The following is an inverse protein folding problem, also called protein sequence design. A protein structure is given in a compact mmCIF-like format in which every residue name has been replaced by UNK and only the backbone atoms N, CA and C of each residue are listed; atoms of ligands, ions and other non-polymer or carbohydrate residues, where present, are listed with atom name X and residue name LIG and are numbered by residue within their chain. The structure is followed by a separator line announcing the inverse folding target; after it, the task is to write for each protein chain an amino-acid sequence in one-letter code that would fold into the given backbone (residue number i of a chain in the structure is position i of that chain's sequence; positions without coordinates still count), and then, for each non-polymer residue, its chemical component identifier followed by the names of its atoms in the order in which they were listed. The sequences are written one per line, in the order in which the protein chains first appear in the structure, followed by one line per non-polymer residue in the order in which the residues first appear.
data_IF_105206409611
#
_entry.id   IF_105206409611
#
_cell.length_a   1.000
_cell.length_b   1.000
_cell.length_c   1.000
_cell.angle_alpha   90.00
_cell.angle_beta   90.00
_cell.angle_gamma   90.00
#
_symmetry.space_group_name_H-M   'P 1'
#
loop_
_entity.id
_entity.type
_entity.pdbx_description
1 polymer ?
#
# COMPACT_ATOMS: atom_id res chain seq x y z
N UNK A 1 -16.14 -15.92 17.35
CA UNK A 1 -16.81 -14.94 15.83
C UNK A 1 -16.10 -16.03 15.11
N UNK A 2 -16.44 -16.87 14.33
CA UNK A 2 -16.16 -17.86 13.36
C UNK A 2 -16.75 -17.55 11.84
N UNK A 3 -15.91 -16.97 10.88
CA UNK A 3 -16.34 -17.25 9.59
C UNK A 3 -16.52 -18.86 8.96
N UNK A 4 -16.94 -18.43 7.73
CA UNK A 4 -17.26 -19.83 6.53
C UNK A 4 -15.54 -20.09 6.31
N UNK A 5 -14.87 -19.50 5.79
CA UNK A 5 -13.00 -18.80 5.58
C UNK A 5 -12.40 -18.33 6.57
N UNK A 6 -11.16 -18.13 6.65
CA UNK A 6 -10.07 -17.44 7.54
C UNK A 6 -10.08 -15.99 7.53
N UNK A 7 -10.29 -15.10 5.96
CA UNK A 7 -10.41 -14.07 6.01
C UNK A 7 -11.92 -13.76 6.18
N UNK A 8 -12.49 -14.62 6.32
CA UNK A 8 -14.32 -14.31 6.78
C UNK A 8 -14.67 -13.68 8.12
N UNK A 9 -13.34 -14.73 8.90
CA UNK A 9 -12.88 -14.60 10.34
C UNK A 9 -12.67 -13.09 10.57
N UNK A 10 -11.95 -12.52 10.01
CA UNK A 10 -11.15 -11.09 10.32
C UNK A 10 -12.00 -10.16 10.18
N UNK A 11 -12.65 -10.47 8.58
CA UNK A 11 -13.90 -9.07 8.16
C UNK A 11 -14.70 -9.05 9.16
N UNK A 12 -15.41 -10.48 9.90
CA UNK A 12 -16.65 -9.83 11.03
C UNK A 12 -16.21 -8.62 11.56
N UNK A 13 -14.56 -7.95 12.06
CA UNK A 13 -14.04 -6.85 13.21
C UNK A 13 -13.58 -5.88 12.18
N UNK A 14 -12.92 -6.21 11.07
CA UNK A 14 -12.13 -5.33 10.02
C UNK A 14 -12.65 -4.80 8.68
N UNK A 15 -14.06 -5.08 8.67
CA UNK A 15 -15.09 -4.81 7.78
C UNK A 15 -16.34 -3.58 8.14
N UNK A 16 -16.16 -3.03 7.43
CA UNK A 16 -16.75 -1.65 8.09
C UNK A 16 -16.59 -0.08 7.57
N UNK A 17 -17.24 1.18 8.36
CA UNK A 17 -17.62 2.30 7.97
C UNK A 17 -15.65 2.96 8.50
N UNK A 18 -15.33 3.77 7.21
CA UNK A 18 -13.82 4.06 6.70
C UNK A 18 -13.48 4.68 8.16
N UNK A 19 -12.14 4.57 8.35
CA UNK A 19 -11.37 5.21 9.56
C UNK A 19 -11.00 3.76 10.56
N UNK A 20 -10.40 4.21 11.70
CA UNK A 20 -9.43 2.87 12.35
C UNK A 20 -9.00 1.70 11.37
N UNK A 21 -8.95 0.85 11.95
CA UNK A 21 -8.53 -0.44 11.55
C UNK A 21 -9.37 -1.10 10.20
N UNK A 22 -10.10 -0.58 10.19
CA UNK A 22 -11.39 -1.37 8.80
C UNK A 22 -10.66 -0.86 7.70
N UNK A 23 -10.52 -1.95 6.69
CA UNK A 23 -9.77 -2.20 5.49
C UNK A 23 -10.26 -2.61 4.03
N UNK A 24 -11.75 -3.38 4.57
CA UNK A 24 -12.71 -2.99 3.63
C UNK A 24 -13.82 -2.58 4.11
N UNK A 25 -14.28 -1.27 3.32
CA UNK A 25 -15.49 -0.68 3.25
C UNK A 25 -16.37 -0.89 2.07
N UNK A 26 -17.64 -0.41 2.45
CA UNK A 26 -18.71 -0.58 1.23
C UNK A 26 -18.58 0.49 0.19
N UNK A 27 -17.49 1.37 0.55
CA UNK A 27 -17.77 2.88 -0.63
C UNK A 27 -16.12 2.98 -0.82
N UNK A 28 -14.92 1.78 -0.75
CA UNK A 28 -13.94 2.87 -0.65
C UNK A 28 -13.74 3.63 -0.26
N UNK A 29 -13.76 4.31 0.75
CA UNK A 29 -14.04 5.31 1.70
C UNK A 29 -12.57 5.09 2.83
N UNK A 30 -11.76 4.11 2.93
CA UNK A 30 -10.50 3.75 4.05
C UNK A 30 -9.29 4.42 3.02
N UNK A 31 -8.50 5.17 3.74
CA UNK A 31 -7.33 5.62 3.32
C UNK A 31 -6.06 5.44 4.24
N UNK A 32 -6.26 4.03 4.52
CA UNK A 32 -4.72 3.56 4.99
C UNK A 32 -4.27 3.44 3.78
N UNK A 33 -2.71 3.23 4.31
CA UNK A 33 -1.53 3.11 3.11
C UNK A 33 -1.33 1.55 2.50
N UNK A 34 -2.23 0.84 3.18
CA UNK A 34 -2.19 -0.61 2.52
C UNK A 34 -3.51 -0.30 1.36
N UNK A 35 -4.50 0.44 1.49
CA UNK A 35 -5.66 0.61 1.00
C UNK A 35 -7.03 -0.05 1.01
N UNK A 36 -7.89 -0.32 0.54
CA UNK A 36 -9.42 -0.73 0.48
C UNK A 36 -9.51 -1.63 0.03
N UNK A 37 -9.88 -2.91 0.20
CA UNK A 37 -10.79 -4.28 -0.39
C UNK A 37 -11.57 -4.02 -1.22
N UNK A 38 -12.56 -2.44 -0.72
CA UNK A 38 -13.49 -2.29 -2.08
C UNK A 38 -13.19 -2.36 -3.61
N UNK A 39 -11.90 -1.69 -3.67
CA UNK A 39 -11.54 -1.55 -5.09
C UNK A 39 -11.57 -3.25 -5.93
N UNK A 40 -10.91 -4.31 -5.31
CA UNK A 40 -10.83 -5.29 -6.12
C UNK A 40 -12.15 -6.58 -6.42
N UNK A 41 -13.18 -6.10 -6.15
CA UNK A 41 -14.72 -6.04 -6.04
C UNK A 41 -15.44 -5.10 -6.64
N UNK A 42 -14.88 -4.10 -7.17
CA UNK A 42 -15.89 -2.84 -7.94
C UNK A 42 -14.86 -2.55 -9.22
N UNK A 43 -15.86 -3.04 -10.16
CA UNK A 43 -15.78 -2.78 -11.68
C UNK A 43 -16.67 -1.31 -11.54
N UNK A 44 -15.69 0.02 -12.44
CA UNK A 44 -15.94 1.03 -12.14
C UNK A 44 -15.74 1.26 -13.92
N UNK A 45 -17.30 2.39 -14.12
CA UNK A 45 -16.90 2.57 -15.86
C UNK A 45 -16.96 4.17 -15.66
N UNK A 46 -16.04 4.22 -16.94
CA UNK A 46 -16.31 5.86 -17.48
C UNK A 46 -16.15 6.45 -18.05
N UNK A 47 -16.51 7.53 -18.98
CA UNK A 47 -16.66 7.94 -20.64
C UNK A 47 -15.31 8.18 -21.14
N UNK A 48 -14.61 7.56 -22.55
CA UNK A 48 -13.56 7.80 -23.13
C UNK A 48 -13.25 9.15 -23.67
N UNK A 49 -14.22 10.14 -23.48
CA UNK A 49 -14.06 11.47 -23.81
C UNK A 49 -14.39 11.47 -25.39
N UNK A 50 -14.62 10.20 -26.18
CA UNK A 50 -14.48 9.95 -27.33
C UNK A 50 -15.81 9.31 -27.71
N UNK A 51 -17.34 9.35 -26.52
CA UNK A 51 -18.45 8.67 -27.27
C UNK A 51 -18.75 7.48 -26.15
N UNK A 52 -17.35 7.04 -26.39
CA UNK A 52 -17.68 5.30 -25.61
C UNK A 52 -17.43 5.39 -24.04
N UNK A 53 -17.35 4.72 -23.71
CA UNK A 53 -17.69 3.62 -22.64
C UNK A 53 -16.57 2.57 -21.85
N UNK A 54 -15.29 2.94 -21.18
CA UNK A 54 -14.49 2.10 -20.45
C UNK A 54 -14.72 1.57 -19.39
N UNK A 55 -14.08 0.46 -19.33
CA UNK A 55 -14.40 -0.12 -18.11
C UNK A 55 -13.31 -0.95 -17.74
N UNK A 56 -12.71 -0.31 -16.29
CA UNK A 56 -11.61 -0.69 -15.15
C UNK A 56 -12.49 -1.94 -14.48
N UNK A 57 -11.71 -3.20 -14.40
CA UNK A 57 -12.11 -4.03 -13.87
C UNK A 57 -11.57 -4.47 -12.41
N UNK A 58 -12.58 -4.37 -11.55
CA UNK A 58 -11.85 -4.56 -10.02
C UNK A 58 -10.87 -5.72 -9.83
N UNK A 59 -11.13 -6.68 -10.39
CA UNK A 59 -10.02 -8.04 -9.98
C UNK A 59 -8.46 -7.48 -10.20
N UNK A 60 -8.31 -6.80 -11.13
CA UNK A 60 -6.74 -5.69 -11.76
C UNK A 60 -6.33 -4.83 -10.52
N UNK A 61 -7.19 -4.90 -9.36
CA UNK A 61 -7.22 -3.38 -8.50
C UNK A 61 -6.38 -3.81 -7.12
N UNK A 62 -5.61 -4.86 -6.90
CA UNK A 62 -5.25 -5.42 -5.86
C UNK A 62 -5.42 -6.76 -5.76
N UNK A 63 -5.08 -7.45 -4.17
CA UNK A 63 -5.20 -8.58 -3.71
C UNK A 63 -6.82 -9.06 -3.52
N UNK A 64 -7.36 -10.57 -4.64
CA UNK A 64 -8.50 -10.78 -4.25
C UNK A 64 -8.30 -11.77 -3.42
N UNK A 65 -8.75 -11.54 -1.81
CA UNK A 65 -8.32 -12.37 -0.93
C UNK A 65 -9.58 -13.04 -1.55
N UNK A 66 -9.78 -14.67 -0.94
CA UNK A 66 -11.01 -15.19 -0.85
C UNK A 66 -11.89 -15.46 0.96
N UNK A 67 -13.17 -14.30 1.16
CA UNK A 67 -13.91 -14.30 2.12
C UNK A 67 -15.17 -14.67 1.57
N UNK A 68 -15.96 -15.29 1.62
CA UNK A 68 -16.69 -15.98 0.84
C UNK A 68 -18.19 -14.98 1.38
N UNK A 69 -18.23 -14.67 2.54
CA UNK A 69 -19.18 -14.17 4.00
C UNK A 69 -19.27 -12.96 3.11
N UNK A 70 -18.37 -12.52 3.00
CA UNK A 70 -18.18 -10.96 2.14
C UNK A 70 -18.10 -10.89 0.44
N UNK A 71 -18.47 -11.52 -0.12
CA UNK A 71 -18.04 -11.60 -1.26
C UNK A 71 -16.71 -11.41 -2.03
N UNK A 72 -15.95 -11.67 -1.55
CA UNK A 72 -14.59 -11.91 -1.77
C UNK A 72 -14.43 -13.08 -2.46
N UNK A 73 -13.87 -13.12 -3.78
CA UNK A 73 -13.75 -14.29 -4.54
C UNK A 73 -12.60 -14.32 -5.06
N UNK A 74 -11.57 -15.34 -5.46
CA UNK A 74 -10.05 -15.41 -6.33
C UNK A 74 -10.22 -14.71 -7.38
N UNK A 75 -9.50 -14.25 -7.89
CA UNK A 75 -8.54 -13.33 -8.79
C UNK A 75 -9.21 -14.65 -10.30
N UNK A 76 -9.46 -14.39 -10.76
CA UNK A 76 -10.27 -15.34 -12.12
C UNK A 76 -9.33 -15.03 -13.70
N UNK A 77 -8.25 -13.72 -13.26
CA UNK A 77 -7.73 -13.48 -14.43
C UNK A 77 -6.09 -14.25 -13.92
N UNK A 78 -5.49 -14.35 -12.90
CA UNK A 78 -4.32 -14.51 -12.63
C UNK A 78 -4.17 -15.62 -11.58
N UNK A 79 -4.04 -17.05 -12.06
CA UNK A 79 -4.28 -18.22 -11.09
C UNK A 79 -3.63 -17.96 -10.30
N UNK A 80 -1.80 -17.71 -10.26
CA UNK A 80 -0.96 -17.34 -9.29
C UNK A 80 -0.24 -15.95 -8.82
N UNK A 81 0.16 -15.98 -8.55
CA UNK A 81 1.00 -14.44 -8.16
C UNK A 81 1.91 -14.35 -9.23
N UNK A 82 1.78 -13.57 -10.23
CA UNK A 82 2.44 -12.69 -10.81
C UNK A 82 4.03 -12.65 -10.83
N UNK A 83 4.98 -13.54 -11.17
CA UNK A 83 6.49 -14.12 -11.40
C UNK A 83 6.50 -15.01 -9.94
N UNK A 84 5.38 -15.54 -9.21
CA UNK A 84 5.54 -16.38 -8.00
C UNK A 84 4.67 -17.45 -8.21
N UNK A 85 4.25 -18.20 -6.74
CA UNK A 85 3.41 -19.27 -7.21
C UNK A 85 2.18 -19.86 -5.88
N UNK A 86 2.40 -18.64 -5.30
CA UNK A 86 1.08 -18.37 -4.40
C UNK A 86 -0.21 -18.43 -5.06
N UNK A 87 -1.05 -19.45 -5.07
CA UNK A 87 -2.70 -19.52 -5.63
C UNK A 87 -3.49 -18.45 -4.92
N UNK A 88 -4.01 -17.99 -5.98
CA UNK A 88 -4.71 -16.88 -5.80
C UNK A 88 -6.65 -17.61 -5.40
N UNK A 89 -6.33 -18.75 -5.61
CA UNK A 89 -7.77 -19.77 -4.69
C UNK A 89 -7.62 -19.46 -3.25
N UNK A 90 -6.37 -19.55 -2.84
CA UNK A 90 -6.11 -19.52 -1.34
C UNK A 90 -5.68 -18.56 -0.48
N UNK A 91 -5.56 -17.58 -1.80
CA UNK A 91 -5.08 -16.13 -0.77
C UNK A 91 -5.50 -15.83 -0.31
N UNK A 92 -5.62 -15.62 1.49
CA UNK A 92 -6.32 -14.71 2.34
C UNK A 92 -5.42 -13.96 3.15
N UNK A 93 -6.21 -13.58 4.56
CA UNK A 93 -5.76 -12.20 5.21
C UNK A 93 -4.40 -13.40 6.01
N UNK A 94 -4.57 -14.18 6.41
CA UNK A 94 -3.71 -15.49 6.83
C UNK A 94 -2.49 -15.72 6.00
N UNK A 95 -2.45 -15.49 4.40
CA UNK A 95 -1.69 -15.90 3.63
C UNK A 95 -0.24 -14.69 4.06
N UNK A 96 -0.89 -13.62 4.56
CA UNK A 96 0.35 -12.78 4.54
C UNK A 96 0.81 -12.35 6.38
N UNK A 97 -0.60 -12.49 6.98
CA UNK A 97 -0.82 -11.82 8.27
C UNK A 97 -0.58 -13.18 9.52
N UNK A 98 0.42 -13.16 10.03
CA UNK A 98 0.39 -14.07 11.07
C UNK A 98 -0.73 -14.16 12.11
N UNK A 99 -1.75 -14.59 11.89
CA UNK A 99 -3.10 -14.75 13.42
C UNK A 99 -2.49 -14.62 14.60
N UNK A 100 -1.36 -15.48 14.69
CA UNK A 100 -0.72 -15.41 15.91
C UNK A 100 0.12 -14.70 16.66
N UNK A 101 0.66 -13.94 15.39
CA UNK A 101 1.89 -12.67 15.99
C UNK A 101 2.85 -13.34 16.31
N UNK A 102 3.27 -14.55 16.11
CA UNK A 102 5.01 -14.83 15.76
C UNK A 102 5.58 -13.89 15.51
N UNK A 103 7.20 -14.30 16.12
CA UNK A 103 8.31 -13.17 15.54
C UNK A 103 9.52 -14.19 15.46
N UNK A 104 10.17 -14.29 14.25
CA UNK A 104 11.91 -14.99 13.99
C UNK A 104 11.08 -16.63 14.22
N UNK A 105 10.03 -17.06 13.82
CA UNK A 105 9.86 -18.38 13.62
C UNK A 105 8.97 -19.10 14.87
N UNK A 106 8.22 -18.34 16.31
CA UNK A 106 7.91 -18.31 17.08
C UNK A 106 8.25 -18.86 18.23
N UNK A 107 6.91 -19.38 18.84
CA UNK A 107 7.34 -19.87 20.70
C UNK A 107 6.82 -20.67 21.24
N UNK A 108 7.41 -21.55 20.51
CA UNK A 108 7.14 -23.31 21.03
C UNK A 108 8.40 -23.83 21.83
N UNK A 109 9.60 -23.07 21.34
CA UNK A 109 10.80 -23.13 22.67
C UNK A 109 11.77 -22.16 22.84
N UNK A 110 11.75 -21.04 21.96
CA UNK A 110 12.93 -19.97 22.02
C UNK A 110 12.51 -18.68 22.12
N UNK A 111 11.33 -18.03 22.08
CA UNK A 111 11.61 -16.29 22.03
C UNK A 111 10.78 -15.36 23.16
N UNK A 112 11.51 -14.28 23.32
CA UNK A 112 10.85 -13.63 24.39
C UNK A 112 8.84 -13.65 24.39
N UNK A 113 8.54 -13.34 25.09
CA UNK A 113 7.05 -12.88 25.12
C UNK A 113 6.65 -11.41 24.78
N UNK A 114 5.71 -11.75 23.36
CA UNK A 114 5.17 -9.96 23.04
C UNK A 114 4.38 -9.51 24.01
N UNK A 115 5.14 -8.27 24.14
CA UNK A 115 4.12 -6.71 25.24
C UNK A 115 3.29 -6.05 24.40
N UNK A 116 4.07 -5.59 23.29
CA UNK A 116 4.05 -4.36 22.44
C UNK A 116 3.59 -4.52 21.07
N UNK A 117 3.18 -3.73 20.34
CA UNK A 117 3.16 -4.01 18.51
C UNK A 117 4.83 -3.10 18.34
N UNK A 118 5.40 -3.93 16.96
CA UNK A 118 5.77 -3.21 16.54
C UNK A 118 5.78 -2.06 15.25
N UNK A 119 4.16 -2.26 15.45
CA UNK A 119 3.87 -1.08 14.62
C UNK A 119 3.16 0.30 14.70
N UNK A 120 3.68 0.56 16.13
CA UNK A 120 3.36 2.60 16.62
C UNK A 120 5.02 3.23 17.17
N UNK A 121 5.94 2.51 16.57
CA UNK A 121 7.14 3.08 17.73
C UNK A 121 7.06 3.00 18.77
N UNK A 122 6.53 2.37 19.68
CA UNK A 122 6.85 1.66 21.03
C UNK A 122 8.53 1.91 21.40
N UNK A 123 8.42 2.21 22.21
CA UNK A 123 10.20 2.33 23.29
C UNK A 123 9.98 0.50 23.47
N UNK A 124 11.31 0.18 23.47
CA UNK A 124 11.84 -1.33 24.08
C UNK A 124 11.47 -1.90 25.51
N UNK A 125 10.45 -2.91 25.58
CA UNK A 125 9.91 -3.29 26.66
C UNK A 125 11.12 -3.70 28.00
N UNK A 126 11.15 -2.79 28.94
CA UNK A 126 12.23 -3.52 30.09
C UNK A 126 12.34 -4.80 31.17
N UNK A 127 11.03 -4.94 30.70
CA UNK A 127 10.76 -6.41 31.49
C UNK A 127 11.41 -7.98 30.45
N UNK A 128 11.96 -7.51 29.41
CA UNK A 128 12.83 -8.63 28.38
C UNK A 128 11.63 -9.27 27.54
N UNK A 129 10.65 -8.38 27.76
CA UNK A 129 9.38 -8.65 26.44
C UNK A 129 10.10 -8.35 25.50
N UNK A 130 9.51 -8.18 24.29
CA UNK A 130 9.71 -7.90 23.12
C UNK A 130 8.61 -7.47 22.06
N UNK A 131 8.66 -6.60 20.86
CA UNK A 131 7.87 -6.17 20.12
C UNK A 131 7.15 -7.24 18.78
N UNK A 132 6.29 -7.27 18.57
CA UNK A 132 5.54 -8.00 17.75
C UNK A 132 5.71 -7.52 16.45
N UNK A 133 5.47 -8.55 15.37
CA UNK A 133 5.78 -7.57 13.77
C UNK A 133 5.24 -6.53 13.46
N UNK A 134 5.63 -6.11 12.31
CA UNK A 134 5.03 -4.71 12.29
C UNK A 134 3.62 -5.47 11.45
N UNK A 135 2.27 -4.87 11.78
CA UNK A 135 1.04 -5.07 11.49
C UNK A 135 0.98 -7.03 11.38
N UNK A 136 1.78 -7.11 12.60
CA UNK A 136 1.55 -8.72 12.75
C UNK A 136 1.54 -9.97 11.40
N UNK A 137 2.85 -9.23 10.51
CA UNK A 137 3.03 -9.39 9.24
C UNK A 137 3.71 -11.00 9.48
N UNK A 138 3.76 -11.73 8.64
CA UNK A 138 4.80 -13.18 8.86
C UNK A 138 5.93 -12.72 8.84
N UNK A 139 6.90 -13.54 9.13
CA UNK A 139 7.61 -13.79 9.47
C UNK A 139 8.30 -14.71 8.41
N UNK A 140 10.02 -15.05 8.21
CA UNK A 140 10.65 -15.68 7.98
C UNK A 140 10.33 -17.10 8.15
N UNK A 141 10.17 -18.19 7.24
CA UNK A 141 9.30 -19.14 7.21
C UNK A 141 7.87 -19.63 8.65
N UNK A 142 7.24 -18.53 7.90
CA UNK A 142 6.02 -18.41 7.45
C UNK A 142 5.08 -18.22 6.53
N UNK A 143 4.25 -19.80 6.32
CA UNK A 143 3.85 -19.68 4.88
C UNK A 143 4.76 -19.69 3.81
N UNK A 144 4.65 -18.59 2.76
CA UNK A 144 5.59 -18.40 1.66
C UNK A 144 6.48 -17.28 1.95
N UNK A 145 6.29 -17.07 3.35
CA UNK A 145 7.76 -15.97 3.44
C UNK A 145 8.82 -16.48 3.67
N UNK A 146 10.27 -16.11 3.35
CA UNK A 146 11.42 -16.07 3.28
C UNK A 146 12.71 -15.29 3.44
N UNK A 147 11.78 -14.34 4.09
CA UNK A 147 12.14 -12.83 4.59
C UNK A 147 11.86 -12.40 5.48
N UNK A 148 12.63 -11.88 6.75
CA UNK A 148 12.10 -11.24 7.75
C UNK A 148 10.83 -10.34 7.56
N UNK A 149 9.95 -10.04 8.57
CA UNK A 149 8.71 -9.22 8.59
C UNK A 149 9.63 -7.46 8.44
N UNK A 150 8.80 -7.09 7.57
CA UNK A 150 9.47 -5.60 7.30
C UNK A 150 9.52 -4.71 8.38
N UNK A 151 10.11 -3.81 8.54
CA UNK A 151 10.80 -2.48 9.64
C UNK A 151 9.62 -1.52 9.44
N UNK A 152 8.59 -0.68 9.90
CA UNK A 152 7.28 0.25 9.57
C UNK A 152 6.93 0.74 10.55
N UNK A 153 6.68 2.06 10.92
CA UNK A 153 5.96 2.66 11.55
C UNK A 153 4.95 3.56 11.21
N UNK A 154 3.72 2.94 11.77
CA UNK A 154 2.45 3.87 11.09
C UNK A 154 2.14 4.87 12.48
N UNK A 155 1.24 5.34 12.11
CA UNK A 155 0.50 6.75 13.07
C UNK A 155 -0.29 6.17 14.02
N UNK A 156 -0.81 4.76 13.66
CA UNK A 156 -1.77 4.02 14.43
C UNK A 156 -2.96 2.94 13.35
N UNK A 157 -4.01 2.67 14.29
CA UNK A 157 -4.49 1.12 13.92
C UNK A 157 -5.00 1.52 12.38
N UNK A 158 -5.14 3.19 12.09
CA UNK A 158 -5.64 2.73 10.77
C UNK A 158 -4.54 3.15 9.99
N UNK A 159 -3.55 3.72 10.12
CA UNK A 159 -2.27 3.59 9.11
C UNK A 159 -2.55 4.26 8.09
N UNK A 160 -2.74 5.46 8.31
CA UNK A 160 -3.01 6.53 7.31
C UNK A 160 -1.45 7.36 6.87
N UNK A 161 -0.82 7.30 8.26
CA UNK A 161 0.59 7.62 7.96
C UNK A 161 1.80 6.59 8.04
N UNK A 162 2.19 6.08 7.44
CA UNK A 162 3.64 5.43 7.28
C UNK A 162 4.67 5.82 7.06
N UNK A 163 6.08 5.61 7.80
CA UNK A 163 7.38 5.53 7.80
C UNK A 163 7.75 4.33 7.62
N UNK A 164 8.43 3.75 6.22
CA UNK A 164 9.04 2.47 5.63
C UNK A 164 10.76 2.60 6.29
N UNK A 165 10.80 1.56 7.31
CA UNK A 165 12.18 1.14 7.59
C UNK A 165 13.07 0.67 6.81
N UNK A 166 12.68 -0.52 6.72
CA UNK A 166 13.64 -2.30 5.61
C UNK A 166 12.90 -3.22 5.44
N UNK A 167 12.83 -3.61 4.51
CA UNK A 167 12.49 -5.16 4.01
C UNK A 167 11.25 -5.38 3.37
N UNK A 168 10.72 -4.10 2.93
CA UNK A 168 9.17 -4.43 2.52
C UNK A 168 8.82 -4.85 0.99
N UNK A 169 9.88 -4.52 0.20
CA UNK A 169 10.41 -5.50 -1.05
C UNK A 169 10.71 -6.74 -0.91
N UNK A 170 11.92 -7.11 -0.20
CA UNK A 170 12.35 -8.85 -0.01
C UNK A 170 11.18 -9.73 0.76
N UNK A 171 10.09 -8.67 1.92
CA UNK A 171 8.88 -9.38 2.18
C UNK A 171 8.02 -9.44 0.77
N UNK A 172 7.84 -8.89 0.25
CA UNK A 172 6.80 -9.18 -1.23
C UNK A 172 7.14 -9.60 -2.54
N UNK A 173 8.36 -9.83 -2.12
CA UNK A 173 9.38 -10.75 -3.35
C UNK A 173 9.27 -12.44 -2.58
N UNK A 174 9.06 -12.65 -1.43
CA UNK A 174 9.20 -13.85 -1.00
C UNK A 174 7.93 -14.85 -2.06
N UNK A 175 6.05 -14.01 -2.22
CA UNK A 175 5.54 -14.46 -3.50
C UNK A 175 5.42 -13.90 -4.84
N UNK A 176 6.36 -13.46 -5.06
CA UNK A 176 6.58 -12.75 -6.28
C UNK A 176 8.34 -12.53 -7.08
N UNK A 177 8.81 -13.88 -6.35
CA UNK A 177 10.45 -14.21 -6.88
C UNK A 177 10.83 -13.48 -8.20
N UNK A 178 9.82 -13.43 -9.05
CA UNK A 178 10.75 -12.75 -10.65
C UNK A 178 10.70 -11.75 -10.71
N UNK A 179 10.03 -11.27 -9.54
CA UNK A 179 10.09 -9.20 -9.48
C UNK A 179 11.46 -9.12 -8.94
N UNK A 180 12.30 -10.27 -8.59
CA UNK A 180 13.89 -10.10 -7.80
C UNK A 180 14.53 -9.57 -8.93
N UNK A 181 14.56 -9.29 -10.64
CA UNK A 181 14.88 -9.24 -11.75
C UNK A 181 15.11 -7.34 -11.65
N UNK A 182 16.21 -7.38 -11.19
CA UNK A 182 16.51 -5.34 -11.45
C UNK A 182 17.61 -5.32 -12.76
N UNK A 183 17.50 -6.62 -13.58
CA UNK A 183 17.85 -5.97 -14.78
C UNK A 183 17.01 -5.59 -16.33
N UNK A 184 15.42 -6.84 -15.50
CA UNK A 184 14.40 -6.66 -16.97
C UNK A 184 13.13 -6.14 -16.17
N UNK A 185 13.30 -5.61 -14.70
CA UNK A 185 11.82 -4.97 -13.97
C UNK A 185 12.59 -4.01 -13.53
N UNK A 186 11.54 -2.85 -13.13
CA UNK A 186 11.93 -1.85 -12.67
C UNK A 186 12.59 -2.03 -11.13
N UNK A 187 13.78 -1.53 -10.77
CA UNK A 187 14.68 -1.97 -9.70
C UNK A 187 13.89 -1.25 -8.65
N UNK A 188 14.30 -2.69 -7.28
CA UNK A 188 13.89 -2.05 -6.06
C UNK A 188 15.10 -2.32 -5.60
N UNK A 189 15.38 -1.29 -3.79
CA UNK A 189 16.35 -1.24 -3.06
C UNK A 189 17.16 -1.25 -3.57
N UNK A 190 16.99 -0.01 -4.54
CA UNK A 190 18.02 0.96 -5.02
C UNK A 190 17.62 2.45 -3.90
N UNK A 191 19.15 3.20 -4.05
CA UNK A 191 18.77 4.50 -3.81
C UNK A 191 17.83 5.36 -4.38
N UNK A 192 17.15 5.89 -3.90
CA UNK A 192 15.96 7.05 -4.32
C UNK A 192 16.98 8.28 -4.82
N UNK A 193 16.95 8.69 -6.12
CA UNK A 193 17.83 10.13 -6.77
C UNK A 193 16.96 11.60 -5.82
N UNK A 194 17.89 11.22 -4.92
CA UNK A 194 17.81 12.44 -4.21
C UNK A 194 17.48 13.74 -5.01
N UNK A 195 18.61 14.20 -5.90
CA UNK A 195 18.07 15.03 -6.67
C UNK A 195 16.98 15.84 -6.60
N UNK A 196 16.18 14.78 -7.93
CA UNK A 196 15.23 14.65 -8.40
C UNK A 196 13.94 14.19 -7.40
N UNK A 197 14.04 13.31 -6.52
CA UNK A 197 13.06 13.58 -5.54
C UNK A 197 12.66 14.23 -4.74
N UNK A 198 13.82 15.21 -4.03
CA UNK A 198 13.52 16.67 -3.49
C UNK A 198 13.06 17.48 -4.09
N UNK A 199 13.60 17.81 -5.37
CA UNK A 199 13.35 18.88 -6.24
C UNK A 199 11.85 19.09 -6.80
N UNK A 200 11.59 17.58 -7.05
CA UNK A 200 10.14 17.49 -7.98
C UNK A 200 9.23 17.70 -6.93
N UNK A 201 8.35 19.27 -7.31
CA UNK A 201 6.82 19.34 -6.81
C UNK A 201 5.94 18.62 -7.33
N UNK A 202 5.89 18.72 -8.51
CA UNK A 202 5.09 18.86 -9.74
C UNK A 202 5.49 18.76 -11.07
N UNK A 203 4.74 18.12 -12.25
CA UNK A 203 5.43 18.11 -13.85
C UNK A 203 5.61 19.66 -13.38
N UNK A 204 6.95 19.51 -14.63
CA UNK A 204 7.83 21.35 -15.02
C UNK A 204 8.49 21.61 -13.58
N UNK A 205 8.05 21.73 -12.54
CA UNK A 205 9.02 22.42 -11.00
C UNK A 205 9.70 21.58 -10.50
N UNK A 206 10.68 21.85 -10.38
CA UNK A 206 11.63 21.41 -9.56
C UNK A 206 12.28 22.52 -8.43
N UNK A 207 11.59 23.34 -8.01
CA UNK A 207 11.75 23.92 -6.73
C UNK A 207 11.67 23.30 -5.18
N UNK A 208 11.48 22.49 -5.26
CA UNK A 208 11.63 21.64 -4.06
C UNK A 208 12.48 21.50 -2.86
N UNK A 209 12.30 20.75 -1.60
CA UNK A 209 13.40 21.30 -0.60
C UNK A 209 13.31 19.96 -0.04
N UNK A 210 14.09 19.58 0.39
CA UNK A 210 14.59 18.14 1.35
C UNK A 210 13.25 18.08 2.64
N UNK A 211 13.24 19.25 3.48
CA UNK A 211 12.88 19.69 4.85
C UNK A 211 10.96 19.34 4.36
N UNK A 212 10.69 19.16 3.04
CA UNK A 212 9.09 18.86 2.81
C UNK A 212 8.69 18.28 1.62
N UNK A 213 9.85 17.22 0.95
CA UNK A 213 9.75 16.82 -0.17
C UNK A 213 8.89 15.68 -0.16
N UNK A 214 9.06 14.52 1.39
CA UNK A 214 8.47 13.58 1.26
C UNK A 214 6.57 13.70 0.76
N UNK A 215 6.42 12.98 -0.25
CA UNK A 215 5.51 12.56 -1.11
C UNK A 215 4.83 11.32 -0.77
N UNK A 216 4.06 11.49 0.25
CA UNK A 216 2.84 9.77 0.94
C UNK A 216 2.29 8.87 -1.03
N UNK A 217 2.12 9.65 -1.96
CA UNK A 217 1.75 9.03 -3.00
C UNK A 217 2.71 8.28 -3.80
N UNK A 218 3.87 8.90 -3.51
CA UNK A 218 5.85 7.94 -3.68
C UNK A 218 6.61 7.63 -2.28
N UNK A 219 6.07 6.89 -1.49
CA UNK A 219 6.55 7.00 -0.47
C UNK A 219 8.47 6.37 -0.80
N UNK A 220 9.12 6.11 -0.19
CA UNK A 220 10.48 5.13 0.28
C UNK A 220 10.94 4.51 1.60
N UNK A 221 11.49 3.36 1.85
CA UNK A 221 12.25 3.16 3.08
C UNK A 221 13.23 3.90 3.27
N UNK A 222 13.64 4.08 4.70
CA UNK A 222 14.05 4.82 5.01
C UNK A 222 15.92 4.52 5.41
N UNK A 223 15.73 2.69 5.45
CA UNK A 223 17.12 1.85 5.60
C UNK A 223 17.12 1.71 7.25
N UNK A 224 15.85 1.95 8.20
CA UNK A 224 16.32 1.94 9.46
C UNK A 224 15.56 0.35 9.98
N UNK A 225 16.28 0.09 10.77
CA UNK A 225 16.05 -1.26 10.97
C UNK A 225 15.20 -1.68 12.17
N UNK A 226 15.57 -0.40 12.77
CA UNK A 226 14.22 -0.27 14.31
C UNK A 226 13.27 0.92 14.16
N UNK A 227 12.23 0.51 14.00
CA UNK A 227 10.96 1.11 13.87
C UNK A 227 10.41 1.99 14.72
N UNK A 228 11.25 1.90 16.42
CA UNK A 228 11.27 2.83 17.16
C UNK A 228 12.53 4.26 17.13
N UNK A 229 13.43 3.90 15.93
CA UNK A 229 13.91 5.32 15.57
C UNK A 229 13.54 5.62 14.28
N UNK A 230 12.44 5.49 13.40
CA UNK A 230 11.54 6.27 12.36
C UNK A 230 10.78 7.25 12.98
N UNK A 231 10.91 7.89 11.77
CA UNK A 231 10.11 9.36 12.30
C UNK A 231 8.93 9.36 13.37
N UNK A 232 8.65 9.99 14.24
CA UNK A 232 7.43 10.07 14.56
C UNK A 232 6.25 10.79 13.34
N UNK A 233 5.62 9.95 12.26
CA UNK A 233 4.63 10.53 11.41
C UNK A 233 3.39 11.41 12.06
N UNK A 234 3.47 12.02 13.53
CA UNK A 234 2.76 13.22 13.83
C UNK A 234 3.98 14.40 13.75
N UNK A 235 5.22 14.36 13.55
CA UNK A 235 5.87 15.23 13.83
C UNK A 235 6.64 16.49 12.23
N UNK A 236 6.89 17.14 12.14
CA UNK A 236 7.91 17.51 11.06
C UNK A 236 8.85 17.08 10.53
N UNK A 237 9.30 15.89 11.09
CA UNK A 237 10.35 15.17 10.93
C UNK A 237 9.64 14.19 9.67
N UNK A 238 8.56 13.71 9.79
CA UNK A 238 7.68 13.09 8.68
C UNK A 238 7.44 14.03 7.20
N UNK A 239 7.73 14.80 7.10
CA UNK A 239 7.68 15.50 5.76
C UNK A 239 9.41 15.61 4.94
N UNK A 240 10.22 15.66 5.79
CA UNK A 240 11.59 15.25 5.17
C UNK A 240 11.43 14.25 3.89
N UNK A 241 12.16 14.80 2.58
CA UNK A 241 12.55 13.64 1.58
C UNK A 241 13.47 12.82 1.50
N UNK A 242 14.57 12.64 0.86
CA UNK A 242 15.52 11.90 0.62
C UNK A 242 17.09 12.61 1.54
N UNK A 243 17.02 11.87 2.13
CA UNK A 243 18.50 12.46 3.31
C UNK A 243 19.71 11.83 2.83
N UNK A 244 20.15 10.43 2.11
CA UNK A 244 20.99 10.01 2.04
C UNK A 244 20.62 8.28 0.84
N UNK A 245 21.96 7.90 0.70
CA UNK A 245 21.59 6.48 -0.04
C UNK A 245 20.84 5.27 0.44
N UNK A 246 20.43 5.28 1.79
CA UNK A 246 19.96 4.29 2.92
C UNK A 246 18.29 4.54 2.29
N UNK A 247 18.13 6.04 1.92
CA UNK A 247 16.69 6.18 1.27
C UNK A 247 16.54 5.15 0.46
N UNK A 248 15.58 4.46 -0.07
CA UNK A 248 15.39 3.49 -1.11
C UNK A 248 13.96 3.29 -1.84
N UNK A 249 14.24 3.04 -3.06
CA UNK A 249 12.67 2.50 -4.09
C UNK A 249 12.24 0.73 -3.30
N UNK A 250 11.09 1.35 -3.25
CA UNK A 250 10.40 -0.10 -2.51
C UNK A 250 9.12 -0.65 -3.87
N UNK A 251 8.44 -1.71 -3.67
CA UNK A 251 7.57 -2.11 -4.53
C UNK A 251 6.20 -1.27 -3.68
N UNK A 252 5.97 -0.73 -2.47
CA UNK A 252 5.54 0.30 -2.02
C UNK A 252 5.26 1.54 -2.81
N UNK A 253 6.14 1.92 -2.75
CA UNK A 253 6.44 3.50 -3.55
C UNK A 253 5.91 3.42 -4.72
N UNK A 254 5.52 2.46 -5.50
CA UNK A 254 4.43 2.77 -6.32
C UNK A 254 3.08 1.87 -6.03
N UNK A 255 2.65 0.46 -5.39
CA UNK A 255 1.56 0.10 -5.07
C UNK A 255 1.11 0.15 -3.79
N UNK A 256 0.01 -0.57 -3.85
CA UNK A 256 -0.34 -0.50 -2.35
C UNK A 256 -1.38 -1.82 -2.07
N UNK A 257 -0.47 -2.23 -0.72
CA UNK A 257 -0.65 -3.12 -0.10
C UNK A 257 -1.77 -4.18 -0.35
N UNK A 258 -3.22 -3.89 -0.03
CA UNK A 258 -4.08 -4.82 -0.14
C UNK A 258 -4.89 -4.53 -1.57
N UNK A 259 -5.09 -3.24 -2.09
CA UNK A 259 -6.39 -2.96 -3.20
C UNK A 259 -6.55 -0.82 -3.15
N UNK A 260 -6.12 -0.42 -4.49
CA UNK A 260 -6.61 0.75 -4.96
C UNK A 260 -7.44 1.31 -5.76
N UNK A 261 -7.89 2.40 -6.61
CA UNK A 261 -8.72 2.57 -7.43
C UNK A 261 -8.32 2.53 -8.90
N UNK A 262 -6.67 1.92 -8.55
CA UNK A 262 -5.84 1.82 -9.81
C UNK A 262 -5.60 0.62 -10.22
N UNK A 263 -5.66 -0.30 -11.73
CA UNK A 263 -4.90 -0.89 -12.40
C UNK A 263 -3.79 -1.78 -11.78
N UNK A 264 -3.51 -2.62 -11.41
CA UNK A 264 -2.05 -3.37 -10.61
C UNK A 264 -1.82 -3.07 -8.98
N UNK A 265 -3.06 -2.40 -8.31
CA UNK A 265 -2.85 -2.23 -7.30
C UNK A 265 -1.78 -0.72 -7.24
N UNK A 266 -2.00 0.32 -8.15
CA UNK A 266 -0.67 1.20 -8.35
C UNK A 266 -1.43 2.30 -7.50
N UNK A 267 -0.86 3.54 -6.84
CA UNK A 267 -1.02 4.54 -5.88
C UNK A 267 -1.76 5.46 -6.98
N UNK A 268 -1.64 5.44 -8.35
CA UNK A 268 -2.26 6.40 -9.13
C UNK A 268 -2.11 5.60 -10.39
N UNK A 269 -3.16 6.19 -11.59
CA UNK A 269 -3.39 6.17 -12.57
C UNK A 269 -2.79 6.18 -13.60
N UNK A 270 -1.97 4.62 -14.38
CA UNK A 270 -0.94 4.14 -14.96
C UNK A 270 -1.33 4.91 -16.81
N UNK A 271 -3.11 4.46 -16.68
CA UNK A 271 -3.54 4.64 -18.02
C UNK A 271 -3.56 6.09 -18.59
N UNK A 272 -3.14 6.56 -18.03
CA UNK A 272 -3.83 8.46 -18.26
C UNK A 272 -2.46 8.94 -18.77
N UNK A 273 -2.30 10.35 -19.65
CA UNK A 273 -0.81 10.89 -19.46
C UNK A 273 -1.01 11.23 -18.48
N UNK A 274 -2.06 12.41 -18.35
CA UNK A 274 -2.37 13.51 -16.90
C UNK A 274 -3.06 12.88 -15.97
N UNK A 275 -2.53 12.54 -14.50
CA UNK A 275 -3.52 12.22 -13.47
C UNK A 275 -4.67 12.69 -13.14
N UNK A 276 -4.84 13.87 -13.38
CA UNK A 276 -5.65 14.90 -13.45
C UNK A 276 -7.03 14.63 -14.21
N UNK A 277 -6.55 13.41 -15.55
CA UNK A 277 -7.88 13.49 -16.16
C UNK A 277 -8.06 11.83 -16.10
N UNK A 278 -7.23 11.01 -14.72
CA UNK A 278 -7.73 9.34 -14.69
C UNK A 278 -9.31 9.43 -14.45
N UNK A 279 -9.75 8.48 -15.49
CA UNK A 279 -10.95 7.69 -15.63
C UNK A 279 -11.85 7.51 -14.58
N UNK A 280 -11.56 7.49 -12.98
CA UNK A 280 -11.83 7.59 -12.38
C UNK A 280 -12.41 8.67 -11.61
N UNK A 281 -12.38 9.82 -12.26
CA UNK A 281 -12.69 11.46 -11.49
C UNK A 281 -13.63 11.98 -12.69
N UNK A 282 -13.91 11.53 -14.00
CA UNK A 282 -14.54 11.75 -14.67
C UNK A 282 -15.80 11.48 -13.99
N UNK A 283 -16.67 12.11 -13.32
CA UNK A 283 -17.92 12.31 -13.25
C UNK A 283 -19.51 13.00 -14.04
N UNK A 284 -19.08 12.75 -15.16
CA UNK A 284 -19.53 13.58 -16.09
C UNK A 284 -21.19 12.80 -16.47
N UNK A 285 -21.47 11.94 -15.68
CA UNK A 285 -23.00 11.27 -15.39
C UNK A 285 -23.00 9.63 -16.34
N UNK A 286 -21.69 9.75 -17.04
CA UNK A 286 -21.27 8.33 -18.09
C UNK A 286 -20.85 7.24 -16.98
N UNK A 287 -21.40 6.28 -17.14
CA UNK A 287 -20.89 5.01 -16.43
C UNK A 287 -21.57 4.99 -14.68
N UNK A 288 -20.67 4.71 -14.23
CA UNK A 288 -20.92 4.27 -12.80
C UNK A 288 -19.88 5.45 -11.52
N UNK A 289 -18.55 5.78 -12.25
CA UNK A 289 -18.12 6.72 -11.53
C UNK A 289 -18.21 7.67 -10.85
N UNK A 290 -19.65 8.25 -11.28
CA UNK A 290 -19.87 9.73 -10.48
C UNK A 290 -20.62 8.86 -9.05
N UNK A 291 -21.49 7.74 -9.47
CA UNK A 291 -22.11 7.29 -7.95
C UNK A 291 -21.25 7.05 -7.17
N UNK A 292 -19.78 6.32 -7.46
CA UNK A 292 -18.99 5.70 -6.57
C UNK A 292 -18.72 6.61 -5.51
N UNK A 293 -18.21 8.17 -6.00
CA UNK A 293 -17.35 9.49 -5.84
C UNK A 293 -18.26 9.74 -5.07
N UNK A 294 -19.82 9.85 -5.61
CA UNK A 294 -21.28 10.66 -4.75
C UNK A 294 -21.32 9.69 -3.03
N UNK A 295 -20.82 8.19 -3.62
CA UNK A 295 -20.99 7.16 -2.67
C UNK A 295 -19.79 7.44 -1.38
N UNK A 296 -18.72 8.25 -1.39
CA UNK A 296 -17.81 8.62 -0.45
C UNK A 296 -15.79 8.07 -1.32
N UNK A 297 -16.09 7.30 -2.34
CA UNK A 297 -14.93 7.07 -2.97
C UNK A 297 -13.56 7.66 -2.97
N UNK A 298 -12.87 7.40 -2.25
CA UNK A 298 -11.55 8.03 -2.11
C UNK A 298 -10.36 7.51 -3.46
N UNK A 299 -10.34 7.29 -4.13
CA UNK A 299 -9.38 6.53 -5.31
C UNK A 299 -7.77 7.19 -5.12
N UNK A 300 -7.35 8.70 -4.87
CA UNK A 300 -6.87 9.46 -4.67
C UNK A 300 -6.72 9.96 -3.11
N UNK A 301 -5.33 9.38 -2.39
CA UNK A 301 -5.50 9.46 -1.03
C UNK A 301 -3.77 9.71 -0.47
N UNK A 302 -3.96 10.47 0.86
CA UNK A 302 -2.75 10.77 1.46
C UNK A 302 -2.80 11.48 2.77
N UNK A 303 -2.10 11.08 3.73
CA UNK A 303 -2.04 11.90 5.14
C UNK A 303 -3.64 11.30 5.90
N UNK A 304 -4.86 10.57 5.16
CA UNK A 304 -5.59 9.98 5.95
C UNK A 304 -6.77 11.36 5.28
N UNK A 305 -6.54 11.86 4.21
CA UNK A 305 -7.37 12.06 3.42
C UNK A 305 -7.53 12.49 2.22
N UNK A 306 -8.34 12.76 1.64
CA UNK A 306 -8.28 12.52 0.08
C UNK A 306 -7.52 13.82 -0.77
N UNK A 307 -7.34 13.25 -1.80
CA UNK A 307 -6.62 14.01 -2.67
C UNK A 307 -7.09 14.11 -3.58
N UNK A 308 -7.63 15.69 -3.65
CA UNK A 308 -7.51 16.73 -5.38
C UNK A 308 -5.86 16.69 -6.05
N UNK A 309 -5.99 15.65 -7.14
CA UNK A 309 -4.47 15.81 -8.25
C UNK A 309 -4.32 16.97 -9.08
N UNK A 310 -5.70 17.89 -9.52
CA UNK A 310 -5.32 18.87 -9.93
C UNK A 310 -5.37 19.76 -8.83
N UNK A 311 -5.42 20.17 -7.61
CA UNK A 311 -5.46 20.81 -6.87
C UNK A 311 -3.48 20.72 -6.22
N UNK A 312 -3.38 19.65 -6.00
CA UNK A 312 -2.00 19.00 -4.87
C UNK A 312 -0.81 19.31 -6.41
N UNK A 313 -0.80 19.06 -7.51
CA UNK A 313 0.05 19.01 -8.26
C UNK A 313 -0.29 19.69 -10.11
N UNK A 314 -1.43 20.22 -9.98
CA UNK A 314 -1.77 20.66 -11.30
C UNK A 314 -2.29 20.01 -12.13
N UNK A 315 -3.47 20.43 -12.93
CA UNK A 315 -3.61 19.91 -14.17
C UNK A 315 -2.96 19.10 -15.28
N UNK A 316 -1.62 19.67 -15.16
CA UNK A 316 -0.50 19.07 -16.36
C UNK A 316 0.07 18.39 -15.56
N UNK A 317 -0.12 17.23 -13.98
CA UNK A 317 0.65 16.41 -13.45
C UNK A 317 0.47 15.40 -14.57
N UNK A 318 1.92 14.37 -14.92
CA UNK A 318 2.63 14.00 -15.25
C UNK A 318 2.46 12.16 -14.74
N UNK A 319 2.81 11.04 -14.76
CA UNK A 319 3.04 10.07 -14.11
C UNK A 319 4.07 10.17 -13.10
N UNK A 320 3.29 9.87 -11.36
CA UNK A 320 4.33 9.82 -10.20
C UNK A 320 5.59 9.87 -10.38
N UNK A 321 5.62 8.93 -11.38
CA UNK A 321 7.35 8.33 -11.81
C UNK A 321 8.74 9.02 -11.69
N UNK A 322 7.83 10.52 -12.10
CA UNK A 322 8.37 11.59 -12.30
C UNK A 322 9.25 12.61 -11.31
N UNK A 323 8.56 11.80 -9.78
CA UNK A 323 9.05 12.21 -8.66
C UNK A 323 10.41 11.44 -8.27
N UNK A 324 11.07 10.03 -9.40
CA UNK A 324 12.33 9.65 -9.31
C UNK A 324 13.20 9.77 -10.31
N UNK A 325 12.20 10.45 -11.80
CA UNK A 325 12.91 10.52 -13.12
C UNK A 325 12.73 11.40 -13.80
N UNK A 326 11.99 12.62 -12.97
CA UNK A 326 12.49 13.64 -13.81
C UNK A 326 11.98 13.70 -15.69
N UNK A 327 10.72 12.95 -15.93
CA UNK A 327 10.33 12.25 -17.36
C UNK A 327 8.79 13.24 -17.23
N UNK A 328 9.28 14.87 -17.37
CA UNK A 328 8.32 15.83 -18.12
C UNK A 328 7.87 15.60 -19.63
#
# INVERSE_FOLDING_TARGET
MKGSDASSTCLNCHSGSAGSYHIATANGGTMSQGGDFFWVKTDYSYSNGRGGVVTSVGESHGHNIVAADYQFIADGTNATAPGGTMLSGTLGCTSCHDPHGQVAGGTDAGSAAISVSGSYGAADPVDGSIHGNYRLLGDDGYNLITSAAPVARANGSSGVRVQYGTGMSDWCLSCHSAFADNVNMHPTDIPVPMATYNGYVKTGDFTGVVATAYDELVPFERGVDDGSLLADVATAAYTVGVEDANDVITCLTCHRAHGSAFENGLRWDPTTELIAESGILKTDGTGNVGALMAAGAKPYYANGAAVDVAVKYGDHQRSLCNKCHAKD
#
